data_IF_981260131783
#
_entry.id   IF_981260131783
#
_cell.length_a   1.000
_cell.length_b   1.000
_cell.length_c   1.000
_cell.angle_alpha   90.00
_cell.angle_beta   90.00
_cell.angle_gamma   90.00
#
_symmetry.space_group_name_H-M   'P 1'
#
loop_
_entity.id
_entity.type
_entity.pdbx_description
1 polymer ?
#
# COMPACT_ATOMS: atom_id res chain seq x y z
N UNK A 1 6.59 8.42 -21.68
CA UNK A 1 5.58 7.43 -21.71
C UNK A 1 5.21 7.47 -20.31
N UNK A 2 3.82 7.69 -20.29
CA UNK A 2 3.15 7.29 -18.82
C UNK A 2 3.11 6.45 -18.38
N UNK A 3 3.79 6.11 -17.43
CA UNK A 3 3.72 5.22 -16.22
C UNK A 3 2.94 4.77 -16.04
N UNK A 4 2.20 3.38 -15.53
CA UNK A 4 1.36 3.09 -14.59
C UNK A 4 1.67 2.36 -13.84
N UNK A 5 1.29 2.31 -13.00
CA UNK A 5 1.33 1.23 -11.06
C UNK A 5 0.26 -0.04 -11.54
N UNK A 6 1.06 -0.83 -12.21
CA UNK A 6 0.05 -2.26 -11.65
C UNK A 6 -0.42 -2.09 -9.95
N UNK A 7 -2.08 -2.25 -10.06
CA UNK A 7 -2.07 -2.72 -8.60
C UNK A 7 -3.48 -3.67 -8.69
N UNK A 8 -2.85 -4.82 -8.23
CA UNK A 8 -3.53 -6.22 -7.68
C UNK A 8 -3.83 -6.46 -6.43
N UNK A 9 -5.16 -6.92 -6.13
CA UNK A 9 -5.81 -7.36 -5.25
C UNK A 9 -5.31 -8.79 -5.26
N UNK A 10 -4.75 -9.62 -4.19
CA UNK A 10 -4.62 -10.71 -4.58
C UNK A 10 -5.27 -11.97 -3.84
N UNK A 11 -6.30 -11.49 -3.52
CA UNK A 11 -7.45 -12.17 -2.57
C UNK A 11 -8.75 -12.18 -4.15
N UNK A 12 -8.32 -11.68 -5.28
CA UNK A 12 -9.60 -11.77 -6.29
C UNK A 12 -8.91 -12.08 -7.64
N UNK A 13 -7.42 -11.56 -7.35
CA UNK A 13 -7.02 -11.28 -8.92
C UNK A 13 -6.95 -10.15 -9.75
N UNK A 14 -7.53 -9.46 -9.13
CA UNK A 14 -8.61 -8.22 -9.94
C UNK A 14 -7.21 -7.24 -10.22
N UNK A 15 -6.80 -6.83 -11.00
CA UNK A 15 -5.48 -5.66 -11.88
C UNK A 15 -6.12 -4.39 -12.21
N UNK A 16 -5.69 -3.64 -12.03
CA UNK A 16 -6.18 -2.03 -12.31
C UNK A 16 -5.13 -1.41 -12.29
N UNK A 17 -4.76 -0.65 -13.72
CA UNK A 17 -3.73 0.28 -14.02
C UNK A 17 -4.07 1.63 -13.49
N UNK A 18 -3.11 2.24 -12.67
CA UNK A 18 -3.15 3.25 -12.20
C UNK A 18 -2.14 4.42 -13.00
N UNK A 19 -2.48 5.48 -13.13
CA UNK A 19 -1.77 6.55 -13.65
C UNK A 19 -1.29 7.91 -12.87
N UNK A 20 -0.15 7.95 -12.75
CA UNK A 20 0.60 9.63 -11.89
C UNK A 20 -0.64 10.56 -12.11
N UNK A 21 -0.86 11.15 -12.95
CA UNK A 21 -2.47 12.09 -12.83
C UNK A 21 -3.70 11.97 -12.75
N UNK A 22 -3.86 10.63 -11.87
CA UNK A 22 -4.73 10.50 -11.23
C UNK A 22 -5.09 10.90 -9.43
N UNK A 23 -3.86 11.44 -9.12
CA UNK A 23 -3.32 11.83 -8.09
C UNK A 23 -2.95 13.47 -7.98
N UNK A 24 -3.53 14.30 -7.46
CA UNK A 24 -3.20 15.67 -7.45
C UNK A 24 -1.61 15.70 -6.80
N UNK A 25 -0.66 16.64 -7.04
CA UNK A 25 0.60 16.83 -6.67
C UNK A 25 0.51 17.45 -4.97
N UNK A 26 -0.44 17.78 -4.33
CA UNK A 26 -0.34 18.32 -3.33
C UNK A 26 -0.90 17.41 -2.13
N UNK A 27 -1.70 16.09 -2.87
CA UNK A 27 -1.77 15.02 -2.39
C UNK A 27 -0.84 14.06 -1.88
N UNK A 28 -0.09 14.15 -3.08
CA UNK A 28 1.48 13.60 -3.10
C UNK A 28 2.61 13.98 -2.22
N UNK A 29 2.36 15.01 -1.95
CA UNK A 29 3.23 15.83 -1.11
C UNK A 29 3.27 15.76 0.25
N UNK A 30 1.72 15.41 0.58
CA UNK A 30 1.38 15.39 1.76
C UNK A 30 1.75 13.58 2.51
N UNK A 31 1.19 12.97 1.35
CA UNK A 31 1.37 11.14 1.55
C UNK A 31 2.87 11.05 1.38
N UNK A 32 3.59 11.64 1.01
CA UNK A 32 5.11 11.26 0.82
C UNK A 32 5.68 11.76 1.78
N UNK A 33 5.52 13.17 2.74
CA UNK A 33 5.97 13.38 4.01
C UNK A 33 5.50 12.31 5.04
N UNK A 34 4.40 12.28 5.12
CA UNK A 34 3.88 11.10 6.23
C UNK A 34 4.58 9.69 5.93
N UNK A 35 4.49 9.08 4.85
CA UNK A 35 5.50 8.10 4.51
C UNK A 35 6.95 7.95 4.89
N UNK A 36 7.61 9.25 5.10
CA UNK A 36 9.29 9.56 5.04
C UNK A 36 8.69 9.65 7.17
N UNK A 37 7.86 10.67 7.32
CA UNK A 37 7.73 9.65 8.82
C UNK A 37 7.33 8.51 9.50
N UNK A 38 6.31 7.66 8.71
CA UNK A 38 5.90 6.49 9.12
C UNK A 38 7.29 5.51 9.12
N UNK A 39 7.89 5.79 7.73
CA UNK A 39 9.61 4.48 7.98
C UNK A 39 10.52 5.01 8.67
N UNK A 40 10.45 6.43 9.28
CA UNK A 40 11.45 6.59 10.49
C UNK A 40 10.74 6.30 11.52
N UNK A 41 9.61 6.16 12.17
CA UNK A 41 9.13 5.81 13.35
C UNK A 41 8.85 4.43 13.90
N UNK A 42 8.84 3.62 12.43
CA UNK A 42 8.69 1.93 12.34
C UNK A 42 7.38 2.12 13.40
N UNK A 43 6.49 2.57 13.26
CA UNK A 43 5.53 2.75 14.29
C UNK A 43 3.97 2.86 13.58
N UNK A 44 2.71 2.35 14.04
CA UNK A 44 1.83 2.96 13.25
C UNK A 44 1.38 4.26 13.55
N UNK A 45 1.26 5.12 12.07
CA UNK A 45 1.06 6.48 12.28
C UNK A 45 -0.33 6.92 12.11
N UNK A 46 -0.78 7.98 12.20
CA UNK A 46 -2.17 8.36 12.01
C UNK A 46 -2.33 8.45 10.35
N UNK A 47 -3.66 8.10 9.51
CA UNK A 47 -3.40 8.30 8.16
C UNK A 47 -3.62 10.15 8.09
N UNK A 48 -2.86 10.36 6.76
CA UNK A 48 -3.56 11.82 6.78
C UNK A 48 -4.51 12.40 6.11
N UNK A 49 -5.19 12.76 6.90
CA UNK A 49 -6.95 13.42 6.09
C UNK A 49 -7.78 12.76 6.53
N UNK A 50 -7.82 11.97 7.30
CA UNK A 50 -8.63 10.84 8.21
C UNK A 50 -8.64 10.55 9.55
N UNK A 51 -10.09 11.16 10.04
CA UNK A 51 -10.34 11.11 11.33
C UNK A 51 -10.66 10.13 12.16
N UNK A 52 -10.71 9.34 11.50
CA UNK A 52 -11.53 8.23 12.44
C UNK A 52 -10.44 7.04 13.48
N UNK A 53 -9.32 7.25 13.82
CA UNK A 53 -8.55 6.74 14.22
C UNK A 53 -7.68 5.62 13.55
N UNK A 54 -8.06 5.64 12.17
CA UNK A 54 -7.06 4.50 11.87
C UNK A 54 -5.56 5.04 11.55
N UNK A 55 -4.64 3.63 11.61
CA UNK A 55 -3.31 3.75 11.70
C UNK A 55 -3.02 3.15 10.39
N UNK A 56 -1.86 3.65 10.32
CA UNK A 56 -0.52 2.56 9.22
C UNK A 56 0.36 2.58 9.37
N UNK A 57 1.24 1.19 9.42
CA UNK A 57 2.57 1.05 9.60
C UNK A 57 2.76 0.95 8.35
N UNK A 58 4.35 1.66 7.89
CA UNK A 58 4.68 1.40 6.50
C UNK A 58 6.06 0.89 6.97
N UNK A 59 7.07 -0.03 6.17
CA UNK A 59 8.35 -0.45 6.25
C UNK A 59 8.62 -0.66 5.33
N UNK A 60 10.10 -0.20 5.45
CA UNK A 60 11.27 -0.72 3.92
C UNK A 60 11.51 -2.19 4.27
N UNK A 61 11.54 -3.38 3.34
CA UNK A 61 11.98 -4.25 3.38
C UNK A 61 12.91 -4.61 2.04
N UNK A 62 14.06 -4.77 2.12
CA UNK A 62 14.65 -5.25 1.16
C UNK A 62 14.57 -4.17 -0.17
N UNK A 63 14.33 -3.09 0.19
CA UNK A 63 14.58 -1.79 -0.75
C UNK A 63 13.17 -1.77 -1.48
N UNK A 64 11.94 -2.58 -1.38
CA UNK A 64 10.61 -2.53 -1.78
C UNK A 64 9.67 -2.09 -0.01
N UNK A 65 8.29 -1.53 -0.18
CA UNK A 65 7.47 -0.85 0.65
C UNK A 65 6.52 -2.24 1.07
N UNK A 66 6.45 -2.05 2.47
CA UNK A 66 5.15 -2.78 3.18
C UNK A 66 4.26 -1.62 4.13
N UNK A 67 3.12 -1.89 3.80
CA UNK A 67 2.20 -1.34 4.42
C UNK A 67 1.38 -2.00 4.90
N UNK A 68 1.04 -1.57 6.45
CA UNK A 68 -0.92 -2.12 6.83
C UNK A 68 -1.14 -1.29 7.79
N UNK A 69 -2.61 -1.10 7.00
CA UNK A 69 -3.13 -0.43 7.76
C UNK A 69 -4.07 -0.77 8.83
N UNK A 70 -4.57 -0.35 9.78
CA UNK A 70 -4.96 -0.64 11.29
C UNK A 70 -6.63 -0.18 10.80
N UNK A 71 -7.34 -0.42 11.83
CA UNK A 71 -8.64 0.06 12.10
C UNK A 71 -7.98 1.04 13.57
N UNK A 72 -9.44 1.21 14.06
CA UNK A 72 -9.25 2.22 15.04
C UNK A 72 -9.06 1.30 16.48
N UNK A 73 -7.96 2.39 16.53
CA UNK A 73 -7.48 1.42 18.29
C UNK A 73 -7.82 1.06 19.11
N UNK A 74 -9.33 -0.02 19.82
CA UNK A 74 -9.80 -0.02 20.88
C UNK A 74 -9.33 -0.19 22.05
N UNK A 75 -10.27 0.51 23.36
CA UNK A 75 -10.06 0.42 24.22
C UNK A 75 -9.57 -0.64 25.15
N UNK A 76 -9.34 -1.67 24.31
CA UNK A 76 -9.24 -3.27 25.04
C UNK A 76 -8.55 -4.14 24.01
N UNK A 77 -7.43 -4.58 23.56
CA UNK A 77 -7.23 -5.35 22.70
C UNK A 77 -6.19 -5.03 21.78
N UNK A 78 -5.95 -5.26 20.73
CA UNK A 78 -5.38 -4.77 19.65
C UNK A 78 -6.27 -4.17 17.95
N UNK A 79 -5.75 -2.84 17.71
CA UNK A 79 -6.65 -2.36 16.63
C UNK A 79 -6.37 -3.64 15.74
N UNK A 80 -7.54 -3.98 14.74
CA UNK A 80 -7.68 -4.60 13.57
C UNK A 80 -6.81 -4.57 12.52
N UNK A 81 -5.92 -5.12 11.76
CA UNK A 81 -5.06 -5.05 10.62
C UNK A 81 -6.54 -4.85 9.45
N UNK A 82 -6.54 -4.05 8.31
CA UNK A 82 -7.66 -3.87 7.40
C UNK A 82 -6.96 -4.78 6.44
N UNK A 83 -5.65 -4.18 5.95
CA UNK A 83 -5.44 -4.41 4.57
C UNK A 83 -3.54 -4.68 4.83
N UNK A 84 -3.12 -5.26 4.05
CA UNK A 84 -1.44 -5.39 4.02
C UNK A 84 -1.67 -5.12 2.48
N UNK A 85 -0.37 -3.57 2.04
CA UNK A 85 -0.21 -3.96 0.70
C UNK A 85 1.49 -3.64 0.48
N UNK A 86 2.19 -3.96 -0.41
CA UNK A 86 3.14 -4.11 -0.95
C UNK A 86 3.70 -2.87 -2.32
N UNK A 87 4.69 -2.69 -2.35
CA UNK A 87 4.77 -1.41 -3.82
C UNK A 87 6.31 -2.01 -4.10
N UNK A 88 6.44 -2.05 -5.17
CA UNK A 88 7.60 -2.59 -5.88
C UNK A 88 8.13 -1.80 -6.84
N UNK A 89 8.87 -1.29 -6.83
CA UNK A 89 9.40 0.01 -8.30
C UNK A 89 10.50 -0.87 -9.16
N UNK A 90 11.53 -1.96 -8.57
CA UNK A 90 12.45 -2.60 -9.36
C UNK A 90 12.39 -4.08 -9.37
N UNK A 91 12.50 -4.83 -10.22
CA UNK A 91 12.46 -6.34 -9.83
C UNK A 91 13.74 -6.72 -9.00
N UNK A 92 14.85 -6.15 -8.62
CA UNK A 92 15.42 -6.37 -7.49
C UNK A 92 14.97 -6.93 -6.28
N UNK A 93 13.81 -6.42 -6.12
CA UNK A 93 13.11 -6.37 -4.62
C UNK A 93 12.14 -7.00 -4.87
N UNK A 94 11.34 -7.12 -6.06
CA UNK A 94 9.82 -7.47 -6.24
C UNK A 94 9.77 -9.37 -5.57
N UNK A 95 10.87 -9.98 -6.04
CA UNK A 95 10.53 -11.46 -6.12
C UNK A 95 9.89 -11.55 -4.53
N UNK A 96 10.93 -11.29 -3.55
CA UNK A 96 11.35 -11.62 -1.97
C UNK A 96 9.49 -10.77 -1.79
N UNK A 97 9.50 -9.12 -1.83
CA UNK A 97 8.18 -8.85 -1.60
C UNK A 97 6.89 -9.84 -1.84
N UNK A 98 7.31 -10.11 -3.30
CA UNK A 98 5.58 -10.87 -4.03
C UNK A 98 5.62 -12.39 -3.17
N UNK A 99 6.46 -12.76 -3.04
CA UNK A 99 7.04 -14.35 -2.36
C UNK A 99 5.95 -14.39 -0.59
N UNK A 100 6.84 -12.99 -0.11
CA UNK A 100 6.16 -12.96 1.28
C UNK A 100 4.84 -12.21 1.32
N UNK A 101 3.84 -11.47 0.37
CA UNK A 101 2.80 -11.17 0.28
C UNK A 101 2.12 -12.36 0.35
N UNK A 102 2.03 -13.28 -1.11
CA UNK A 102 1.69 -14.38 -1.20
C UNK A 102 1.24 -15.26 0.58
N UNK A 103 2.38 -15.36 0.98
CA UNK A 103 2.39 -16.25 2.51
C UNK A 103 1.82 -15.48 3.37
N UNK A 104 1.67 -14.14 3.12
CA UNK A 104 0.47 -13.34 4.46
C UNK A 104 -0.69 -14.13 5.11
N UNK A 105 -1.30 -14.77 3.81
CA UNK A 105 -2.55 -15.20 4.55
C UNK A 105 -3.38 -16.91 3.76
N UNK A 106 -4.00 -17.30 4.23
CA UNK A 106 -4.37 -18.85 3.52
C UNK A 106 -5.07 -18.91 2.36
N UNK A 107 -6.10 -17.63 2.39
CA UNK A 107 -7.26 -17.65 1.24
C UNK A 107 -6.49 -16.83 -0.05
N UNK A 108 -5.35 -15.94 0.01
CA UNK A 108 -4.88 -15.69 -1.26
C UNK A 108 -4.74 -16.60 -2.52
N UNK A 109 -4.98 -16.01 -3.35
CA UNK A 109 -5.12 -16.72 -4.89
C UNK A 109 -3.57 -17.44 -5.49
N UNK A 110 -3.38 -18.33 -5.33
CA UNK A 110 -2.12 -19.58 -5.91
C UNK A 110 -1.85 -19.48 -7.33
N UNK A 111 -2.60 -18.90 -8.15
CA UNK A 111 -2.77 -19.01 -9.46
C UNK A 111 -2.46 -17.54 -10.01
N UNK A 112 -1.96 -16.84 -8.92
CA UNK A 112 -1.15 -15.49 -9.28
C UNK A 112 0.03 -15.04 -10.58
N UNK A 113 -0.01 -14.11 -11.23
CA UNK A 113 1.02 -13.78 -11.91
C UNK A 113 1.27 -12.68 -11.42
N UNK A 114 2.96 -12.12 -10.60
CA UNK A 114 3.47 -11.21 -10.50
C UNK A 114 3.38 -10.09 -11.95
N UNK A 115 2.46 -9.14 -11.69
CA UNK A 115 2.91 -8.34 -12.32
C UNK A 115 4.10 -7.40 -12.97
N UNK A 116 4.32 -6.53 -14.15
CA UNK A 116 5.71 -5.98 -14.42
C UNK A 116 5.81 -4.90 -13.59
N UNK A 117 6.93 -4.18 -13.20
CA UNK A 117 7.14 -3.57 -12.48
C UNK A 117 7.03 -2.01 -13.10
N UNK A 118 6.42 -0.71 -12.35
CA UNK A 118 5.78 -1.20 -11.18
C UNK A 118 4.98 -1.80 -10.75
N UNK A 119 5.08 -2.06 -9.33
CA UNK A 119 2.95 -2.24 -8.88
C UNK A 119 2.85 -2.49 -7.46
N UNK A 120 1.79 -2.17 -7.21
CA UNK A 120 1.03 -2.24 -5.46
C UNK A 120 0.46 -3.40 -5.41
N UNK A 121 0.73 -4.35 -4.96
CA UNK A 121 0.01 -5.56 -4.35
C UNK A 121 -0.83 -5.94 -3.22
N UNK A 122 -2.14 -6.01 -2.91
CA UNK A 122 -3.10 -5.61 -1.94
C UNK A 122 -3.40 -6.96 -0.94
N UNK A 123 -3.36 -7.54 -0.06
CA UNK A 123 -4.07 -8.24 1.22
C UNK A 123 -5.03 -7.58 1.53
N UNK A 124 -6.03 -7.57 1.30
CA UNK A 124 -6.96 -7.51 2.36
C UNK A 124 -7.15 -8.12 3.63
N UNK A 125 -8.08 -7.96 4.61
CA UNK A 125 -8.23 -8.95 5.97
C UNK A 125 -9.64 -8.99 6.07
N UNK A 126 -10.39 -10.00 6.12
CA UNK A 126 -11.71 -10.46 6.71
C UNK A 126 -12.21 -9.28 7.35
N UNK A 127 -11.28 -8.63 8.15
CA UNK A 127 -11.49 -7.84 9.52
C UNK A 127 -11.83 -6.28 8.77
N UNK A 128 -11.83 -6.08 7.02
CA UNK A 128 -12.03 -4.81 6.34
C UNK A 128 -13.71 -4.89 6.35
N UNK A 129 -14.42 -6.30 6.06
CA UNK A 129 -15.99 -5.69 6.63
C UNK A 129 -16.43 -5.39 7.47
N UNK A 130 -16.20 -5.63 8.73
CA UNK A 130 -16.50 -4.99 10.16
C UNK A 130 -16.01 -3.24 10.05
N UNK A 131 -15.27 -2.57 9.12
CA UNK A 131 -14.84 -1.38 8.73
C UNK A 131 -15.07 -0.89 7.45
N UNK A 132 -16.48 -0.73 7.31
CA UNK A 132 -16.57 0.06 6.03
C UNK A 132 -16.71 1.30 5.55
N UNK A 133 -16.48 2.37 6.94
CA UNK A 133 -16.34 3.33 6.41
C UNK A 133 -14.65 3.64 5.83
N UNK A 134 -13.86 2.77 6.73
CA UNK A 134 -12.33 2.49 6.28
C UNK A 134 -12.03 1.82 4.34
N UNK A 135 -13.21 1.01 3.84
CA UNK A 135 -13.58 0.67 2.69
C UNK A 135 -13.24 1.71 1.34
N UNK A 136 -14.20 2.92 2.24
CA UNK A 136 -14.62 3.84 0.89
C UNK A 136 -13.11 4.20 0.65
N UNK A 137 -11.93 4.61 1.44
CA UNK A 137 -10.79 5.45 1.24
C UNK A 137 -9.28 4.63 1.04
N UNK A 138 -9.34 3.67 1.51
CA UNK A 138 -8.30 2.54 1.22
C UNK A 138 -7.77 2.33 0.46
N UNK A 139 -8.90 1.71 -1.07
CA UNK A 139 -8.17 2.05 -1.97
C UNK A 139 -7.46 3.47 -3.13
N UNK A 140 -7.81 3.97 -2.25
CA UNK A 140 -7.31 5.86 -2.53
C UNK A 140 -6.00 6.17 -1.65
N UNK A 141 -6.19 6.06 -0.79
CA UNK A 141 -4.54 5.58 -0.03
C UNK A 141 -3.71 4.78 -0.50
N UNK A 142 -4.08 3.79 -0.63
CA UNK A 142 -2.94 2.55 -1.65
C UNK A 142 -2.31 3.12 -2.72
N UNK A 143 -3.43 3.90 -3.74
CA UNK A 143 -2.61 4.53 -4.34
C UNK A 143 -1.86 5.58 -4.49
N UNK A 144 -2.17 6.31 -3.46
CA UNK A 144 -1.32 7.81 -2.90
C UNK A 144 0.14 7.13 -2.81
N UNK A 145 -0.32 6.17 -1.65
CA UNK A 145 1.41 5.76 -0.93
C UNK A 145 1.83 5.04 -1.71
N UNK A 146 1.66 4.71 -3.30
CA UNK A 146 2.61 3.70 -4.21
C UNK A 146 3.20 4.59 -5.04
N UNK A 147 2.17 5.66 -5.19
CA UNK A 147 3.04 6.94 -6.61
C UNK A 147 3.89 7.60 -5.39
N UNK A 148 3.84 7.58 -4.19
CA UNK A 148 4.33 8.40 -3.32
C UNK A 148 5.63 7.91 -3.42
N UNK A 149 5.64 6.25 -3.00
CA UNK A 149 6.81 5.84 -2.88
C UNK A 149 7.81 5.62 -4.35
N UNK A 150 6.82 5.13 -5.46
CA UNK A 150 7.41 5.31 -7.04
C UNK A 150 7.97 6.55 -7.20
N UNK A 151 7.86 7.67 -6.46
CA UNK A 151 7.69 9.17 -7.28
C UNK A 151 9.26 9.31 -6.07
N UNK A 152 9.81 8.63 -5.00
CA UNK A 152 10.82 8.58 -4.44
C UNK A 152 12.61 8.82 -5.46
N UNK A 153 11.82 7.90 -6.54
CA UNK A 153 13.25 7.56 -7.24
C UNK A 153 13.27 8.31 -9.03
N UNK A 154 14.35 9.05 -8.85
CA UNK A 154 14.25 10.51 -9.78
C UNK A 154 14.32 9.26 -11.11
N UNK A 155 14.63 8.61 -11.43
CA UNK A 155 14.35 7.89 -12.93
C UNK A 155 12.75 7.35 -12.95
N UNK A 156 12.17 7.22 -12.33
CA UNK A 156 10.84 7.78 -12.41
C UNK A 156 10.16 9.19 -12.39
N UNK A 157 10.72 10.28 -12.24
CA UNK A 157 10.41 11.29 -12.03
C UNK A 157 10.62 12.37 -13.69
N UNK A 158 11.59 11.53 -14.36
CA UNK A 158 11.83 12.10 -15.74
C UNK A 158 11.18 11.95 -17.19
N UNK A 159 10.40 10.90 -17.07
CA UNK A 159 9.29 10.92 -18.45
C UNK A 159 7.75 11.48 -18.31
#
# INVERSE_FOLDING_TARGET
MTYDIAHITLTTGDVAKQGREAIVDTTLAIVGSWLTSALVSGKPEPIPGIKSGNAALALQQDGALVVTVYGPTPDVGKADALVTFGVATHSMHANNLWSMLLQTQPYIRKDLQQPCMPWCAVVPYPNLLNHTDAAAWIADFERCVAWAWASRNPELRGI
#
